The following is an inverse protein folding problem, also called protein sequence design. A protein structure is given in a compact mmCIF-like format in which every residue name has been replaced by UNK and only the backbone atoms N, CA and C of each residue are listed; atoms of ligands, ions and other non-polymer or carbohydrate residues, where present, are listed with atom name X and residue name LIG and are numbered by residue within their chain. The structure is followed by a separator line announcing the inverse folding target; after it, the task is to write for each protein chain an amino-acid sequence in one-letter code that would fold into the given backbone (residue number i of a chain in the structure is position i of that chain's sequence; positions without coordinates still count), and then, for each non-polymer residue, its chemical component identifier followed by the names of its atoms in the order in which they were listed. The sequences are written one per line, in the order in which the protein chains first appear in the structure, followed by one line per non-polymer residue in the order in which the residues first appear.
data_IF_247529183128
#
_entry.id   IF_247529183128
#
_cell.length_a   1.000
_cell.length_b   1.000
_cell.length_c   1.000
_cell.angle_alpha   90.00
_cell.angle_beta   90.00
_cell.angle_gamma   90.00
#
_symmetry.space_group_name_H-M   'P 1'
#
loop_
_entity.id
_entity.type
_entity.pdbx_description
1 polymer ?
#
# COMPACT_ATOMS: atom_id res chain seq x y z
N UNK A 1 9.90 -4.44 -12.05
CA UNK A 1 9.27 -4.67 -10.43
C UNK A 1 8.58 -3.71 -9.76
N UNK A 2 7.43 -3.00 -9.85
CA UNK A 2 6.70 -1.90 -9.18
C UNK A 2 6.65 -2.17 -7.36
N UNK A 3 7.12 -0.89 -6.62
CA UNK A 3 7.11 -0.97 -5.49
C UNK A 3 6.13 0.11 -5.29
N UNK A 4 6.07 -0.01 -3.64
CA UNK A 4 4.89 0.84 -2.82
C UNK A 4 5.22 2.50 -3.38
N UNK A 5 6.79 2.77 -3.25
CA UNK A 5 7.47 3.93 -3.54
C UNK A 5 7.22 4.64 -5.26
N UNK A 6 7.12 3.82 -6.19
CA UNK A 6 6.92 3.88 -7.46
C UNK A 6 4.87 4.67 -7.47
N UNK A 7 4.59 3.83 -6.76
CA UNK A 7 2.85 3.54 -6.70
C UNK A 7 2.43 4.82 -5.84
N UNK A 8 2.98 5.26 -4.57
CA UNK A 8 2.10 5.86 -3.82
C UNK A 8 1.99 7.43 -3.78
N UNK A 9 2.83 7.88 -4.72
CA UNK A 9 2.67 9.67 -5.88
C UNK A 9 1.49 9.49 -6.53
N UNK A 10 1.14 8.21 -7.20
CA UNK A 10 0.05 8.53 -8.01
C UNK A 10 -1.31 8.18 -7.49
N UNK A 11 -1.49 7.99 -6.23
CA UNK A 11 -2.70 7.60 -5.63
C UNK A 11 -2.90 8.19 -4.46
N UNK A 12 -2.35 9.17 -4.16
CA UNK A 12 -2.55 10.02 -2.59
C UNK A 12 -3.95 10.72 -2.68
N UNK A 13 -4.50 10.84 -3.58
CA UNK A 13 -5.61 11.40 -3.92
C UNK A 13 -6.79 10.46 -3.07
N UNK A 14 -6.56 9.28 -2.93
CA UNK A 14 -7.71 8.25 -1.93
C UNK A 14 -6.54 7.89 -0.64
N UNK A 15 -7.54 6.89 0.69
CA UNK A 15 -7.33 6.60 1.18
C UNK A 15 -6.55 5.10 1.14
N UNK A 16 -5.72 5.36 1.78
CA UNK A 16 -4.84 3.66 1.30
C UNK A 16 -4.71 2.51 2.67
N UNK A 17 -5.48 1.51 1.71
CA UNK A 17 -5.31 -0.04 2.70
C UNK A 17 -4.14 -0.66 2.00
N UNK A 18 -3.04 -0.48 3.05
CA UNK A 18 -2.00 -1.88 2.39
C UNK A 18 -2.21 -3.07 2.74
N UNK A 19 -2.13 -4.06 2.43
CA UNK A 19 -2.68 -5.29 2.49
C UNK A 19 -1.04 -6.20 2.16
N UNK A 20 -1.33 -7.48 2.98
CA UNK A 20 -0.08 -8.76 2.89
C UNK A 20 -1.14 -9.52 1.37
N UNK A 21 -0.08 -9.59 0.66
CA UNK A 21 -0.81 -10.49 -0.33
C UNK A 21 -0.64 -11.78 -0.21
N UNK A 22 -0.26 -12.19 0.98
CA UNK A 22 -0.29 -13.70 0.91
C UNK A 22 -1.25 -14.60 1.94
N UNK A 23 -1.36 -13.32 3.02
CA UNK A 23 -2.53 -13.91 4.64
C UNK A 23 -3.57 -12.86 3.97
N UNK A 24 -3.81 -12.04 2.98
CA UNK A 24 -4.90 -10.62 3.22
C UNK A 24 -5.28 -10.26 4.51
N UNK A 25 -3.89 -9.91 5.05
CA UNK A 25 -4.37 -9.32 6.45
C UNK A 25 -4.20 -7.79 6.01
N UNK A 26 -4.97 -7.01 6.91
CA UNK A 26 -4.35 -5.49 6.62
C UNK A 26 -2.99 -5.17 7.50
N UNK A 27 -2.13 -4.66 6.62
CA UNK A 27 -0.55 -4.07 7.18
C UNK A 27 -0.63 -2.58 8.08
N UNK A 28 -1.62 -1.88 7.53
CA UNK A 28 -1.60 -0.49 7.32
C UNK A 28 -2.77 0.51 6.90
N UNK A 29 -3.06 1.18 7.71
CA UNK A 29 -4.57 2.17 6.76
C UNK A 29 -3.89 3.54 6.62
N UNK A 30 -3.36 4.21 5.59
CA UNK A 30 -3.05 5.39 5.61
C UNK A 30 -4.03 6.27 5.23
N UNK A 31 -4.24 7.89 5.98
CA UNK A 31 -5.00 8.45 4.86
C UNK A 31 -4.93 9.46 4.46
N UNK A 32 -5.72 9.53 3.56
CA UNK A 32 -5.05 11.04 2.71
C UNK A 32 -4.80 12.28 3.30
N UNK A 33 -3.41 12.79 2.98
CA UNK A 33 -2.97 14.24 3.56
C UNK A 33 -2.16 13.61 4.03
N UNK A 34 -1.46 12.36 5.11
CA UNK A 34 -0.93 11.60 6.24
C UNK A 34 0.43 10.48 5.99
N UNK A 35 0.55 10.83 4.45
CA UNK A 35 1.44 9.94 3.76
C UNK A 35 2.99 9.95 3.96
N UNK A 36 3.44 11.76 4.48
CA UNK A 36 4.51 11.98 4.55
C UNK A 36 5.24 11.19 5.50
N UNK A 37 6.76 10.23 5.18
CA UNK A 37 7.20 9.56 5.71
C UNK A 37 7.19 8.85 7.18
N UNK A 38 6.06 8.31 6.78
CA UNK A 38 5.55 7.05 7.54
C UNK A 38 5.69 5.70 7.56
N UNK A 39 6.06 5.41 6.31
CA UNK A 39 6.97 3.99 5.96
C UNK A 39 8.11 3.69 6.15
N UNK A 40 8.89 2.86 6.67
CA UNK A 40 9.78 2.35 6.64
C UNK A 40 10.48 2.13 5.81
N UNK A 41 11.92 1.84 5.58
CA UNK A 41 12.44 1.47 4.05
C UNK A 41 12.07 0.25 3.44
N UNK A 42 11.77 -1.00 4.67
CA UNK A 42 11.21 -2.09 4.07
C UNK A 42 10.23 -2.34 3.55
N UNK A 43 8.80 -1.20 3.82
CA UNK A 43 7.80 -1.26 2.67
C UNK A 43 8.35 -0.15 1.72
N UNK A 44 8.35 0.97 2.12
CA UNK A 44 8.54 1.56 0.71
C UNK A 44 8.98 0.78 -0.63
N UNK A 45 10.08 -0.33 -0.30
CA UNK A 45 10.47 -0.87 -1.33
C UNK A 45 9.87 -2.45 -1.32
N UNK A 46 8.76 -2.53 -0.45
CA UNK A 46 7.74 -3.65 -0.77
C UNK A 46 7.13 -3.94 -2.07
N UNK A 47 6.89 -5.02 -2.95
CA UNK A 47 6.73 -5.06 -4.39
C UNK A 47 4.84 -4.78 -4.25
N UNK A 48 4.43 -3.75 -4.82
CA UNK A 48 3.09 -3.78 -5.33
C UNK A 48 2.84 -5.13 -6.15
N UNK A 49 1.86 -6.15 -6.00
CA UNK A 49 1.56 -7.28 -6.49
C UNK A 49 0.41 -7.17 -7.35
N UNK A 50 -0.93 -6.43 -6.72
CA UNK A 50 -2.20 -5.73 -7.53
C UNK A 50 -2.87 -4.63 -6.48
N UNK A 51 -3.41 -4.27 -7.32
CA UNK A 51 -4.32 -3.10 -6.75
C UNK A 51 -5.85 -2.84 -6.97
N UNK A 52 -6.89 -2.85 -6.33
CA UNK A 52 -8.39 -2.87 -6.13
C UNK A 52 -8.84 -1.55 -5.41
N UNK A 53 -9.73 -1.27 -5.80
CA UNK A 53 -11.00 -0.62 -5.31
C UNK A 53 -11.65 -1.36 -4.59
N UNK A 54 -12.40 -1.63 -3.47
CA UNK A 54 -13.65 -2.53 -2.73
C UNK A 54 -14.40 -0.96 -2.89
N UNK A 55 -15.74 -1.62 -3.54
CA UNK A 55 -16.73 -0.86 -3.65
C UNK A 55 -17.69 -0.25 -2.81
N UNK A 56 -17.38 -1.36 -1.56
CA UNK A 56 -18.07 -0.76 -0.17
C UNK A 56 -16.95 0.18 0.84
N UNK A 57 -16.18 1.39 0.28
CA UNK A 57 -15.43 2.10 1.12
C UNK A 57 -15.01 3.15 0.11
N UNK A 58 -15.86 4.00 -0.12
CA UNK A 58 -15.50 5.48 -0.65
C UNK A 58 -14.01 5.92 -0.76
N UNK A 59 -13.71 5.98 -1.78
CA UNK A 59 -12.79 6.84 -1.64
C UNK A 59 -10.84 5.91 -1.07
N UNK A 60 -10.58 4.91 -1.21
CA UNK A 60 -10.16 3.64 -0.57
C UNK A 60 -9.78 2.45 -1.83
N UNK A 61 -8.08 2.58 -1.61
CA UNK A 61 -7.77 1.85 -2.87
C UNK A 61 -7.28 1.17 -2.01
N UNK A 62 -6.96 -0.87 -2.21
CA UNK A 62 -6.56 -1.43 -1.83
C UNK A 62 -5.03 -2.00 -2.16
N UNK A 63 -3.89 -1.88 -1.50
CA UNK A 63 -2.53 -2.03 -2.61
C UNK A 63 -2.14 -3.23 -1.66
N UNK A 64 -1.92 -4.11 -2.79
CA UNK A 64 -1.83 -5.75 -2.11
C UNK A 64 0.01 -5.70 -2.30
N UNK A 65 0.34 -6.08 -1.02
CA UNK A 65 2.19 -6.04 -1.28
C UNK A 65 2.78 -7.30 -0.97
N UNK A 66 4.24 -7.50 -1.81
CA UNK A 66 5.10 -8.62 -0.81
C UNK A 66 6.48 -7.64 -0.32
N UNK A 67 6.53 -8.04 1.28
CA UNK A 67 7.66 -7.74 1.83
C UNK A 67 8.89 -8.52 1.68
N UNK A 68 9.88 -8.16 0.80
CA UNK A 68 11.01 -9.47 0.79
C UNK A 68 11.49 -8.71 2.16
N UNK A 69 11.90 -10.18 3.11
CA UNK A 69 12.64 -10.26 4.17
C UNK A 69 14.04 -10.31 3.33
N UNK A 70 14.71 -9.36 3.68
CA UNK A 70 16.40 -9.61 3.61
C UNK A 70 16.80 -10.72 4.98
N UNK A 71 17.02 -11.82 4.31
CA UNK A 71 17.44 -12.83 4.41
C UNK A 71 19.36 -12.54 4.29
#
# INVERSE_FOLDING_TARGET
MITLEDILPLVLENDIRLVDNDSGDEICFLRNGYFNSILSEKYSRAIVKHINNDECIEDTINIYILVRNND
#
